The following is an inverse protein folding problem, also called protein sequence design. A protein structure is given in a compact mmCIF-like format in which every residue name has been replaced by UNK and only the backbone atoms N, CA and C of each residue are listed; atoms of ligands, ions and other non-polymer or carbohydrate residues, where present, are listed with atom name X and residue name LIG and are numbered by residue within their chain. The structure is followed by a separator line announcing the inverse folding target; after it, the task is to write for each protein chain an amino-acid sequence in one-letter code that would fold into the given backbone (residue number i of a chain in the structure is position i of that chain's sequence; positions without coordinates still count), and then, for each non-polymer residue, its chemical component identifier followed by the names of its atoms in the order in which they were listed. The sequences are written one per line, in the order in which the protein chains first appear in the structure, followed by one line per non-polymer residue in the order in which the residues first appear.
data_IF_191651304276
#
_entry.id   IF_191651304276
#
_cell.length_a   1.000
_cell.length_b   1.000
_cell.length_c   1.000
_cell.angle_alpha   90.00
_cell.angle_beta   90.00
_cell.angle_gamma   90.00
#
_symmetry.space_group_name_H-M   'P 1'
#
loop_
_entity.id
_entity.type
_entity.pdbx_description
1 polymer ?
#
# COMPACT_ATOMS: atom_id res chain seq x y z
N UNK A 1 33.63 10.56 8.17
CA UNK A 1 33.03 9.39 7.85
C UNK A 1 31.79 8.84 8.69
N UNK A 2 31.83 8.37 9.45
CA UNK A 2 31.66 7.67 10.67
C UNK A 2 30.18 8.02 10.95
N UNK A 3 29.89 9.51 11.67
CA UNK A 3 28.93 9.98 12.20
C UNK A 3 27.45 9.72 10.39
N UNK A 4 28.69 10.45 9.42
CA UNK A 4 27.32 10.31 8.65
C UNK A 4 26.79 9.23 8.12
N UNK A 5 27.59 8.16 8.30
CA UNK A 5 26.93 7.04 7.75
C UNK A 5 25.81 6.64 8.87
N UNK A 6 26.29 6.44 10.14
CA UNK A 6 25.12 5.73 11.08
C UNK A 6 23.92 7.07 11.45
N UNK A 7 24.19 8.19 11.00
CA UNK A 7 23.25 9.09 10.42
C UNK A 7 22.12 8.67 9.15
N UNK A 8 22.90 8.31 8.10
CA UNK A 8 22.31 8.13 7.21
C UNK A 8 21.60 6.67 7.49
N UNK A 9 22.18 5.62 8.00
CA UNK A 9 21.33 4.03 8.36
C UNK A 9 20.15 4.34 9.66
N UNK A 10 20.26 5.94 10.29
CA UNK A 10 19.00 6.28 11.02
C UNK A 10 19.58 5.34 12.31
N UNK A 11 20.57 4.97 12.43
CA UNK A 11 20.91 4.01 13.94
C UNK A 11 21.40 5.28 15.05
N UNK A 12 22.20 6.69 14.52
CA UNK A 12 21.81 7.71 15.35
C UNK A 12 22.47 7.82 16.71
N UNK A 13 23.75 6.73 17.17
CA UNK A 13 24.30 7.00 18.27
C UNK A 13 24.77 7.96 18.98
N UNK A 14 25.29 9.13 18.00
CA UNK A 14 24.95 10.51 18.90
C UNK A 14 25.95 11.20 19.60
N UNK A 15 27.53 9.63 19.54
CA UNK A 15 28.75 10.22 20.21
C UNK A 15 29.51 11.47 19.52
N UNK A 16 29.43 11.66 18.04
CA UNK A 16 29.84 12.68 17.49
C UNK A 16 28.86 13.72 16.49
N UNK A 17 28.79 14.43 16.21
CA UNK A 17 28.15 15.81 15.55
C UNK A 17 28.87 16.68 15.45
N UNK A 18 28.58 17.52 13.89
CA UNK A 18 29.48 18.11 13.54
C UNK A 18 29.06 19.93 14.30
N UNK A 19 29.83 20.53 14.92
CA UNK A 19 29.79 21.67 15.94
C UNK A 19 29.71 23.26 15.12
N UNK A 20 29.91 23.19 13.20
CA UNK A 20 30.24 23.95 12.65
C UNK A 20 28.77 24.17 11.80
N UNK A 21 28.66 25.74 11.85
CA UNK A 21 27.18 25.83 10.72
C UNK A 21 27.45 24.93 9.86
N UNK A 22 27.99 24.83 9.03
CA UNK A 22 28.22 24.33 7.18
C UNK A 22 27.69 22.91 7.73
N UNK A 23 28.65 22.54 8.76
CA UNK A 23 28.23 20.95 9.46
C UNK A 23 26.88 20.50 9.43
N UNK A 24 26.22 21.68 10.41
CA UNK A 24 24.97 21.16 11.26
C UNK A 24 23.56 21.01 9.59
N UNK A 25 24.43 22.05 8.71
CA UNK A 25 23.64 22.58 7.52
C UNK A 25 23.52 21.26 6.56
N UNK A 26 24.53 20.56 6.32
CA UNK A 26 24.87 19.33 5.34
C UNK A 26 23.84 18.41 6.88
N UNK A 27 24.21 18.27 8.19
CA UNK A 27 23.30 17.13 8.87
C UNK A 27 21.63 17.54 8.92
N UNK A 28 21.18 18.36 8.37
CA UNK A 28 19.69 18.53 8.33
C UNK A 28 19.25 17.85 6.68
N UNK A 29 20.08 18.16 5.97
CA UNK A 29 20.16 17.29 4.73
C UNK A 29 20.29 15.68 4.64
N UNK A 30 21.06 15.28 5.72
CA UNK A 30 21.38 13.69 5.34
C UNK A 30 20.21 13.47 6.04
N UNK A 31 19.16 13.88 7.12
CA UNK A 31 18.35 13.48 8.10
C UNK A 31 17.22 13.23 6.95
N UNK A 32 17.17 14.39 5.94
CA UNK A 32 15.89 14.61 5.11
C UNK A 32 15.93 13.34 3.98
N UNK A 33 16.93 13.05 3.79
CA UNK A 33 17.81 12.27 2.77
C UNK A 33 17.24 10.35 3.41
N UNK A 34 17.76 10.44 4.82
CA UNK A 34 17.45 9.18 5.02
C UNK A 34 15.85 8.35 5.66
N UNK A 35 14.98 9.66 5.41
CA UNK A 35 13.73 9.66 5.74
C UNK A 35 13.37 9.19 4.02
N UNK A 36 13.73 9.48 2.79
CA UNK A 36 13.58 9.26 1.73
C UNK A 36 13.72 7.99 1.46
N UNK A 37 14.97 7.54 2.00
CA UNK A 37 15.90 6.08 1.51
C UNK A 37 14.49 5.12 2.13
N UNK A 38 14.34 5.48 3.42
CA UNK A 38 13.04 4.65 4.18
C UNK A 38 11.54 4.67 3.32
N UNK A 39 11.05 5.28 2.77
CA UNK A 39 10.14 6.24 2.08
C UNK A 39 9.64 5.16 0.95
N UNK A 40 11.29 4.83 0.51
CA UNK A 40 10.67 4.33 -0.92
C UNK A 40 10.09 2.79 -0.94
N UNK A 41 11.32 2.09 -0.55
CA UNK A 41 10.60 0.53 -0.03
C UNK A 41 9.51 0.24 0.54
N UNK A 42 9.22 1.35 1.53
CA UNK A 42 7.81 1.19 2.27
C UNK A 42 6.71 1.64 1.03
N UNK A 43 7.03 2.24 0.25
CA UNK A 43 5.98 2.84 -0.37
C UNK A 43 5.62 1.83 -1.74
N UNK A 44 6.95 1.03 -2.08
CA UNK A 44 6.83 0.01 -2.83
C UNK A 44 5.88 -1.13 -2.10
N UNK A 45 6.18 -1.69 -1.24
CA UNK A 45 5.63 -3.26 -0.64
C UNK A 45 4.03 -2.14 -0.16
N UNK A 46 4.37 -1.31 -0.06
CA UNK A 46 2.79 -1.00 0.72
C UNK A 46 1.58 -0.79 -0.59
N UNK A 47 2.39 -0.31 -2.01
CA UNK A 47 1.53 0.02 -2.76
C UNK A 47 1.44 -2.34 -3.50
N UNK A 48 2.16 -2.74 -3.15
CA UNK A 48 2.36 -4.38 -3.50
C UNK A 48 1.34 -5.48 -2.85
N UNK A 49 1.56 -4.96 -1.13
CA UNK A 49 0.43 -5.20 -0.49
C UNK A 49 -0.94 -4.84 -0.94
N UNK A 50 -1.14 -3.38 -0.55
CA UNK A 50 -2.65 -3.38 -1.02
C UNK A 50 -3.49 -3.55 -2.60
N UNK A 51 -2.70 -4.06 -3.68
CA UNK A 51 -2.87 -4.81 -4.68
C UNK A 51 -3.27 -6.33 -4.02
N UNK A 52 -2.53 -6.51 -3.57
CA UNK A 52 -2.63 -7.86 -3.13
C UNK A 52 -3.90 -8.49 -2.23
N UNK A 53 -4.13 -7.35 -1.11
CA UNK A 53 -5.61 -7.22 -0.44
C UNK A 53 -6.93 -6.72 -1.36
N UNK A 54 -6.74 -5.80 -1.49
CA UNK A 54 -7.89 -5.24 -2.30
C UNK A 54 -8.07 -5.88 -4.02
N UNK A 55 -8.63 -6.75 -4.19
CA UNK A 55 -8.83 -7.34 -4.80
C UNK A 55 -10.27 -6.72 -5.77
N UNK A 56 -10.18 -5.65 -7.09
CA UNK A 56 -11.09 -4.86 -7.54
C UNK A 56 -12.21 -5.99 -8.16
N UNK A 57 -13.30 -5.52 -7.53
CA UNK A 57 -14.33 -6.59 -8.11
C UNK A 57 -14.89 -5.81 -9.11
N UNK A 58 -14.86 -6.61 -10.32
CA UNK A 58 -15.28 -6.45 -11.48
C UNK A 58 -16.38 -6.68 -11.84
N UNK A 59 -17.38 -7.30 -10.69
CA UNK A 59 -18.51 -7.84 -11.09
C UNK A 59 -19.58 -6.45 -11.43
N UNK A 60 -20.28 -6.39 -12.40
CA UNK A 60 -21.06 -5.55 -13.25
C UNK A 60 -22.60 -6.00 -12.88
N UNK A 61 -23.90 -5.41 -12.28
CA UNK A 61 -24.82 -5.85 -12.48
C UNK A 61 -25.66 -5.84 -13.67
N UNK A 62 -26.45 -6.69 -14.21
CA UNK A 62 -26.65 -6.67 -15.61
C UNK A 62 -28.36 -5.66 -15.39
N UNK A 63 -28.97 -6.02 -13.85
CA UNK A 63 -30.39 -5.07 -13.92
C UNK A 63 -30.06 -3.57 -14.30
N UNK A 64 -29.39 -3.43 -13.27
CA UNK A 64 -28.76 -1.62 -13.20
C UNK A 64 -27.55 -1.25 -13.77
N UNK A 65 -26.94 -1.93 -14.35
CA UNK A 65 -25.22 -1.61 -14.96
C UNK A 65 -24.52 -0.57 -13.75
N UNK A 66 -25.06 -0.74 -12.34
CA UNK A 66 -23.50 -0.08 -11.82
C UNK A 66 -22.63 -1.33 -11.52
N UNK A 67 -21.49 -1.33 -11.24
CA UNK A 67 -20.18 -2.07 -11.23
C UNK A 67 -19.82 -1.68 -9.39
N UNK A 68 -18.38 -2.04 -9.26
CA UNK A 68 -17.76 -1.69 -8.07
C UNK A 68 -18.72 -2.70 -6.57
N UNK A 69 -19.09 -3.95 -6.75
CA UNK A 69 -19.94 -4.77 -6.27
C UNK A 69 -18.87 -5.00 -5.39
N UNK A 70 -19.05 -6.58 -3.90
CA UNK A 70 -17.85 -6.98 -3.24
C UNK A 70 -17.92 -7.88 -4.10
N UNK A 71 -16.78 -8.71 -3.85
CA UNK A 71 -16.18 -10.02 -4.43
C UNK A 71 -17.42 -11.41 -3.98
N UNK A 72 -17.62 -11.20 -3.09
CA UNK A 72 -18.72 -12.23 -2.41
C UNK A 72 -20.22 -11.42 -2.36
N UNK A 73 -20.34 -10.76 -2.96
CA UNK A 73 -21.80 -9.85 -3.52
C UNK A 73 -22.67 -10.95 -4.19
N UNK A 74 -23.53 -11.26 -3.13
CA UNK A 74 -25.20 -12.16 -4.31
C UNK A 74 -26.02 -11.33 -4.89
N UNK A 75 -26.04 -10.06 -4.35
CA UNK A 75 -27.03 -9.19 -4.77
C UNK A 75 -26.67 -7.69 -4.73
N UNK A 76 -27.51 -7.01 -5.63
CA UNK A 76 -26.97 -5.68 -6.03
C UNK A 76 -27.16 -4.77 -4.82
N UNK A 77 -26.47 -4.08 -3.80
CA UNK A 77 -26.82 -3.14 -2.96
C UNK A 77 -27.77 -1.52 -3.63
N UNK A 78 -27.84 -1.73 -4.60
CA UNK A 78 -29.14 -0.80 -5.42
C UNK A 78 -30.12 -1.13 -5.80
N UNK A 79 -30.07 -2.18 -6.75
CA UNK A 79 -31.91 -3.02 -7.23
C UNK A 79 -31.85 -4.29 -6.56
N UNK A 80 -31.04 -4.41 -5.73
CA UNK A 80 -31.58 -6.27 -5.45
C UNK A 80 -31.14 -6.96 -6.68
N UNK A 81 -30.78 -6.63 -7.56
CA UNK A 81 -30.87 -7.51 -8.93
C UNK A 81 -29.25 -8.92 -8.35
N UNK A 82 -29.79 -9.28 -8.75
CA UNK A 82 -28.93 -10.85 -8.73
C UNK A 82 -27.30 -10.67 -9.40
N UNK A 83 -26.50 -10.64 -8.74
CA UNK A 83 -24.86 -10.81 -8.99
C UNK A 83 -24.27 -11.82 -9.67
N UNK A 84 -24.41 -12.55 -10.72
CA UNK A 84 -23.60 -13.71 -10.87
C UNK A 84 -24.45 -15.08 -10.34
N UNK A 85 -25.64 -15.58 -11.18
CA UNK A 85 -25.78 -17.12 -10.37
C UNK A 85 -24.72 -18.27 -10.95
N UNK A 86 -25.00 -18.62 -9.89
CA UNK A 86 -24.50 -20.26 -9.71
C UNK A 86 -24.04 -21.01 -11.20
N UNK A 87 -22.54 -20.54 -11.16
CA UNK A 87 -21.42 -21.24 -12.22
C UNK A 87 -20.81 -22.64 -11.33
N UNK A 88 -20.72 -22.54 -10.26
CA UNK A 88 -19.33 -22.89 -9.48
C UNK A 88 -20.40 -24.55 -8.06
N UNK A 89 -21.53 -24.69 -8.46
CA UNK A 89 -21.90 -26.20 -8.33
C UNK A 89 -22.36 -26.91 -9.46
N UNK A 90 -21.42 -28.03 -9.30
CA UNK A 90 -22.11 -29.10 -10.31
C UNK A 90 -23.63 -29.83 -9.98
N UNK A 91 -23.84 -29.50 -11.23
CA UNK A 91 -25.26 -30.37 -11.23
C UNK A 91 -25.38 -31.51 -10.22
N UNK A 92 -26.13 -31.34 -9.29
CA UNK A 92 -26.53 -32.70 -8.60
C UNK A 92 -27.78 -33.01 -9.00
N UNK A 93 -27.19 -33.95 -9.99
CA UNK A 93 -27.86 -35.25 -10.58
C UNK A 93 -28.82 -35.79 -9.77
N UNK A 94 -29.87 -36.02 -9.69
CA UNK A 94 -30.91 -37.37 -8.79
C UNK A 94 -30.95 -37.71 -8.28
#
# INVERSE_FOLDING_TARGET
MYWAIVTLTTVGYGDLSPNTPLGQFLASLVMVLGYGVIAVPTGIVSVELNRAYNKTSTKACLHCGRGAHDDDALFCKICGGTLGVELSRPATTG
#
